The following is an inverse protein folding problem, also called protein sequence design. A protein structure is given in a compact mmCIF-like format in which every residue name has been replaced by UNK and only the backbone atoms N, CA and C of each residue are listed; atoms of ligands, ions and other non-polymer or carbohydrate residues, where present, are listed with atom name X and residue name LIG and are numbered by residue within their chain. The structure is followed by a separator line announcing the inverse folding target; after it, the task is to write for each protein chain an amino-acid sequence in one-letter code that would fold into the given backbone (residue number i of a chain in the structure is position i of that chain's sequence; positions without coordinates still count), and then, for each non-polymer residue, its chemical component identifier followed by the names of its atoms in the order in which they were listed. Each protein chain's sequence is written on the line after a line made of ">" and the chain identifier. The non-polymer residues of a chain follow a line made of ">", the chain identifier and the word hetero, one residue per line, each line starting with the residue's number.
data_IF_477193561434
#
_entry.id   IF_477193561434
#
_cell.length_a   1.000
_cell.length_b   1.000
_cell.length_c   1.000
_cell.angle_alpha   90.00
_cell.angle_beta   90.00
_cell.angle_gamma   90.00
#
_symmetry.space_group_name_H-M   'P 1'
#
loop_
_entity.id
_entity.type
_entity.pdbx_description
1 polymer ?
#
# COMPACT_ATOMS: atom_id res chain seq x y z
N UNK A 1 8.07 -22.22 -22.75
CA UNK A 1 7.84 -20.81 -22.50
C UNK A 1 8.01 -20.53 -20.57
N UNK A 2 8.90 -20.85 -20.24
CA UNK A 2 9.13 -20.32 -18.83
C UNK A 2 8.94 -18.93 -18.81
N UNK A 3 7.69 -18.14 -18.13
CA UNK A 3 7.40 -17.15 -17.66
C UNK A 3 9.01 -16.49 -16.89
N UNK A 4 9.67 -15.24 -16.82
CA UNK A 4 10.82 -15.09 -16.24
C UNK A 4 10.41 -14.02 -15.00
N UNK A 5 10.38 -14.77 -13.69
CA UNK A 5 9.69 -13.58 -12.61
C UNK A 5 10.07 -12.14 -12.82
N UNK A 6 9.63 -11.07 -12.43
CA UNK A 6 10.15 -9.83 -12.43
C UNK A 6 10.63 -9.95 -10.61
N UNK A 7 11.78 -10.15 -10.80
CA UNK A 7 12.29 -10.41 -9.56
C UNK A 7 13.16 -8.43 -9.17
N UNK A 8 12.62 -7.81 -8.36
CA UNK A 8 12.92 -6.54 -8.15
C UNK A 8 12.98 -6.66 -6.66
N UNK A 9 14.94 -6.08 -6.35
CA UNK A 9 14.88 -5.76 -5.16
C UNK A 9 14.49 -4.54 -4.40
N UNK A 10 13.80 -4.84 -3.39
CA UNK A 10 12.78 -3.31 -2.86
C UNK A 10 13.76 -2.93 -1.41
N UNK A 11 14.64 -1.41 -2.20
CA UNK A 11 15.29 -1.23 -0.49
C UNK A 11 14.41 -0.45 0.50
N UNK A 12 13.50 -0.21 0.20
CA UNK A 12 12.75 0.46 1.56
C UNK A 12 11.48 -0.86 1.98
N UNK A 13 10.92 -0.63 3.46
CA UNK A 13 10.73 -1.24 3.59
C UNK A 13 8.75 -1.59 3.48
N UNK A 14 8.27 -2.86 3.67
CA UNK A 14 6.67 -2.52 2.37
C UNK A 14 5.94 -1.71 3.12
N UNK A 15 6.03 -1.47 4.42
CA UNK A 15 5.15 -0.52 5.17
C UNK A 15 5.30 1.10 4.81
N UNK A 16 6.56 1.28 4.08
CA UNK A 16 6.78 2.57 3.81
C UNK A 16 6.65 2.55 2.66
N UNK A 17 6.19 2.15 1.85
CA UNK A 17 6.19 2.07 0.53
C UNK A 17 4.28 2.03 0.16
N UNK A 18 3.98 1.21 0.93
CA UNK A 18 2.49 1.92 1.26
C UNK A 18 2.13 2.82 1.98
N UNK A 19 2.89 3.54 2.43
CA UNK A 19 2.77 5.29 3.05
C UNK A 19 3.21 6.23 1.97
N UNK A 20 4.15 5.82 1.28
CA UNK A 20 4.77 6.55 -0.36
C UNK A 20 3.37 6.78 -1.08
N UNK A 21 2.74 5.56 -1.29
CA UNK A 21 1.77 4.91 -2.40
C UNK A 21 0.48 5.72 -1.91
N UNK A 22 0.18 6.04 -0.71
CA UNK A 22 -1.25 6.55 -0.01
C UNK A 22 -0.83 8.26 -0.08
N UNK A 23 0.24 8.45 0.18
CA UNK A 23 0.57 10.06 -0.11
C UNK A 23 0.50 10.35 -1.46
N UNK A 24 1.25 9.71 -2.55
CA UNK A 24 1.81 10.07 -3.71
C UNK A 24 -0.33 9.96 -4.60
N UNK A 25 -0.71 9.30 -4.35
CA UNK A 25 -2.36 9.48 -4.55
C UNK A 25 -3.13 10.03 -3.71
N UNK A 26 -3.27 10.82 -2.92
CA UNK A 26 -3.44 11.91 -2.10
C UNK A 26 -3.26 13.04 -2.83
N UNK A 27 -1.84 13.20 -3.61
CA UNK A 27 -1.45 14.75 -4.36
C UNK A 27 -1.84 14.43 -5.18
N UNK A 28 -1.83 13.53 -5.93
CA UNK A 28 -2.47 13.22 -7.37
C UNK A 28 -4.22 13.64 -7.57
N UNK A 29 -5.00 12.95 -6.39
CA UNK A 29 -6.10 13.80 -6.22
C UNK A 29 -6.23 14.73 -5.99
N UNK A 30 -5.43 15.77 -5.13
CA UNK A 30 -5.42 17.41 -5.35
C UNK A 30 -5.43 17.80 -6.31
N UNK A 31 -4.46 16.98 -7.93
CA UNK A 31 -4.19 18.38 -9.18
C UNK A 31 -5.41 18.07 -9.64
N UNK A 32 -5.78 16.91 -9.58
CA UNK A 32 -7.29 16.45 -10.41
C UNK A 32 -8.21 17.59 -10.39
N UNK A 33 -9.21 17.47 -11.13
CA UNK A 33 -10.57 18.20 -11.02
C UNK A 33 -11.23 17.20 -10.28
N UNK A 34 -13.01 17.87 -9.61
CA UNK A 34 -13.94 17.00 -8.74
C UNK A 34 -14.23 16.06 -10.10
N UNK A 35 -14.13 14.81 -10.19
CA UNK A 35 -14.61 14.01 -11.64
C UNK A 35 -14.19 12.45 -10.66
N UNK A 36 -14.72 11.42 -11.29
CA UNK A 36 -14.62 10.17 -11.40
C UNK A 36 -12.72 9.62 -11.42
N UNK A 37 -11.81 10.31 -12.03
CA UNK A 37 -10.40 10.08 -11.68
C UNK A 37 -9.76 10.72 -10.92
N UNK A 38 -10.48 11.77 -10.38
CA UNK A 38 -9.95 12.08 -8.47
C UNK A 38 -10.36 11.61 -7.59
N UNK A 39 -11.94 10.71 -7.57
CA UNK A 39 -12.22 9.95 -6.89
C UNK A 39 -11.80 8.66 -6.75
N UNK A 40 -11.02 8.33 -7.94
CA UNK A 40 -9.96 6.64 -8.25
C UNK A 40 -9.01 6.83 -7.83
N UNK A 41 -8.49 8.42 -7.60
CA UNK A 41 -6.67 8.36 -6.80
C UNK A 41 -7.29 8.28 -5.41
N UNK A 42 -8.24 8.93 -4.72
CA UNK A 42 -8.95 8.62 -3.52
C UNK A 42 -9.60 7.33 -2.81
N UNK A 43 -9.73 6.28 -4.02
CA UNK A 43 -9.92 5.21 -3.26
C UNK A 43 -8.84 4.28 -2.97
N UNK A 44 -7.79 4.87 -4.15
CA UNK A 44 -6.11 4.33 -3.96
C UNK A 44 -5.64 4.71 -3.15
N UNK A 45 -5.62 5.86 -2.23
CA UNK A 45 -4.76 6.25 -1.28
C UNK A 45 -5.77 5.52 -0.15
N UNK A 46 -6.85 5.41 -0.01
CA UNK A 46 -7.45 4.65 1.27
C UNK A 46 -7.27 3.51 0.91
N UNK A 47 -7.26 2.57 0.19
CA UNK A 47 -6.63 0.97 0.12
C UNK A 47 -5.06 1.43 0.43
N UNK A 48 -4.12 1.91 0.29
CA UNK A 48 -3.10 2.19 0.74
C UNK A 48 -2.93 1.78 2.17
N UNK A 49 -3.47 2.94 2.61
CA UNK A 49 -3.67 2.78 4.17
C UNK A 49 -4.36 1.88 5.12
N UNK A 50 -5.64 1.65 4.43
CA UNK A 50 -6.24 0.52 5.25
C UNK A 50 -4.90 -0.77 4.84
N UNK A 51 -4.28 -1.37 3.54
CA UNK A 51 -3.01 -2.16 3.83
C UNK A 51 -1.70 -1.52 4.71
N UNK A 52 -1.57 -0.22 4.83
CA UNK A 52 -0.25 0.23 5.67
C UNK A 52 -0.95 -0.65 7.56
N UNK A 53 -2.22 -0.39 7.60
CA UNK A 53 -2.92 -0.57 8.78
C UNK A 53 -3.04 -1.95 9.14
N UNK A 54 -3.10 -2.77 8.31
CA UNK A 54 -2.90 -4.39 8.08
C UNK A 54 -2.13 -4.59 8.01
N UNK A 55 -1.32 -4.24 7.96
CA UNK A 55 0.74 -4.59 7.84
C UNK A 55 1.23 -4.24 9.22
N UNK A 56 1.01 -2.85 9.40
CA UNK A 56 0.87 -2.85 10.99
C UNK A 56 0.74 -3.84 12.16
N UNK A 57 -0.82 -4.63 12.08
CA UNK A 57 -1.32 -5.35 13.09
C UNK A 57 -1.04 -6.35 12.79
N UNK A 58 -0.25 -7.05 11.95
CA UNK A 58 0.40 -8.25 11.50
C UNK A 58 1.41 -8.60 11.97
N UNK A 59 1.95 -6.97 12.04
CA UNK A 59 3.50 -7.25 12.30
C UNK A 59 3.80 -6.64 13.83
N UNK A 60 2.26 -7.02 14.81
CA UNK A 60 2.62 -6.97 16.26
C UNK A 60 3.07 -8.17 16.84
N UNK A 61 3.50 -8.12 17.53
CA UNK A 61 3.89 -9.33 19.00
C UNK A 61 2.99 -10.36 18.94
N UNK A 62 1.61 -10.15 19.23
CA UNK A 62 0.53 -10.88 19.72
C UNK A 62 -0.02 -11.42 18.57
N UNK A 63 -0.19 -10.62 17.17
CA UNK A 63 -0.77 -11.35 16.50
C UNK A 63 -0.02 -12.60 15.76
N UNK A 64 1.35 -12.06 15.36
CA UNK A 64 2.42 -13.09 14.83
C UNK A 64 2.48 -14.29 15.72
N UNK A 65 2.73 -14.24 16.96
CA UNK A 65 2.74 -15.78 17.93
C UNK A 65 1.07 -16.15 17.59
N UNK A 66 0.20 -15.53 17.03
CA UNK A 66 -0.73 -16.80 17.03
C UNK A 66 -1.08 -17.46 15.47
N UNK A 67 -0.09 -16.46 14.40
CA UNK A 67 -0.20 -17.16 13.30
C UNK A 67 1.25 -18.38 13.34
N UNK A 68 1.60 -18.32 14.17
CA UNK A 68 2.35 -19.65 14.28
C UNK A 68 2.26 -20.92 15.02
N UNK A 69 0.68 -21.15 15.28
CA UNK A 69 0.54 -22.50 15.70
C UNK A 69 -0.18 -23.78 14.93
#
# INVERSE_FOLDING_TARGET
>A
MSIKRNRRKQTVSFADRLQQAATAAREAARLLPAGPERESMLKKAIQAETAAHINELLSAPIMQAAVER
#
